data_IF_074431568020
#
_entry.id   IF_074431568020
#
_cell.length_a   1.000
_cell.length_b   1.000
_cell.length_c   1.000
_cell.angle_alpha   90.00
_cell.angle_beta   90.00
_cell.angle_gamma   90.00
#
_symmetry.space_group_name_H-M   'P 1'
#
loop_
_entity.id
_entity.type
_entity.pdbx_description
1 polymer ?
#
# COMPACT_ATOMS: atom_id res chain seq x y z
N UNK A 1 22.72 -11.57 -4.34
CA UNK A 1 22.21 -11.85 -3.35
C UNK A 1 20.73 -11.55 -2.61
N UNK A 2 19.71 -11.70 -2.28
CA UNK A 2 18.31 -10.93 -2.26
C UNK A 2 19.00 -10.99 -0.54
N UNK A 3 18.83 -9.63 -0.64
CA UNK A 3 18.70 -9.17 0.90
C UNK A 3 17.34 -8.98 1.70
N UNK A 4 16.99 -9.59 2.85
CA UNK A 4 16.82 -9.56 3.91
C UNK A 4 16.89 -9.26 5.47
N UNK A 5 16.22 -7.55 5.60
CA UNK A 5 16.82 -7.59 6.66
C UNK A 5 15.34 -7.12 7.59
N UNK A 6 15.40 -8.04 8.88
CA UNK A 6 14.57 -7.87 10.17
C UNK A 6 14.49 -7.62 10.77
N UNK A 7 14.24 -6.51 11.65
CA UNK A 7 14.47 -5.41 12.55
C UNK A 7 13.65 -5.32 13.64
N UNK A 8 13.52 -5.82 15.03
CA UNK A 8 12.64 -5.88 16.16
C UNK A 8 13.01 -4.19 16.74
N UNK A 9 11.70 -3.30 16.92
CA UNK A 9 11.82 -2.58 17.68
C UNK A 9 10.97 -1.27 16.92
N UNK A 10 10.89 -0.12 17.97
CA UNK A 10 10.32 1.40 16.93
C UNK A 10 10.84 1.65 15.69
N UNK A 11 9.82 1.88 14.76
CA UNK A 11 9.94 2.20 13.74
C UNK A 11 10.76 3.42 13.28
N UNK A 12 10.21 4.52 13.99
CA UNK A 12 10.70 5.99 13.82
C UNK A 12 12.06 5.73 14.48
N UNK A 13 12.72 5.03 15.09
CA UNK A 13 14.01 5.04 16.01
C UNK A 13 14.94 3.80 15.02
N UNK A 14 14.46 2.70 14.29
CA UNK A 14 15.23 2.14 13.48
C UNK A 14 15.11 2.10 11.71
N UNK A 15 13.96 3.48 11.43
CA UNK A 15 14.19 3.91 10.46
C UNK A 15 15.17 4.72 9.88
N UNK A 16 15.95 5.40 11.53
CA UNK A 16 17.39 6.60 11.28
C UNK A 16 18.53 5.78 10.59
N UNK A 17 18.45 4.08 10.76
CA UNK A 17 19.74 3.35 10.49
C UNK A 17 19.37 3.52 8.58
N UNK A 18 17.90 3.28 8.29
CA UNK A 18 18.04 3.30 6.40
C UNK A 18 18.74 4.68 6.10
N UNK A 19 19.64 4.64 5.02
CA UNK A 19 20.27 5.80 4.31
C UNK A 19 19.12 6.27 3.28
N UNK A 20 19.41 7.42 3.45
CA UNK A 20 18.58 8.27 2.29
C UNK A 20 18.30 8.43 1.35
N UNK A 21 17.12 8.05 0.37
CA UNK A 21 16.91 8.13 -1.33
C UNK A 21 17.54 6.48 -1.23
N UNK A 22 17.51 5.59 -0.20
CA UNK A 22 17.63 3.81 -0.67
C UNK A 22 16.70 3.10 -0.70
N UNK A 23 15.06 3.36 -0.81
CA UNK A 23 14.02 2.47 -0.70
C UNK A 23 12.91 2.84 -1.89
N UNK A 24 12.75 1.88 -2.40
CA UNK A 24 12.21 2.02 -4.06
C UNK A 24 10.59 1.90 -3.88
N UNK A 25 10.11 0.97 -3.35
CA UNK A 25 8.74 0.94 -2.91
C UNK A 25 8.72 0.76 -0.99
N UNK A 26 7.57 1.09 -0.60
CA UNK A 26 6.88 1.20 0.52
C UNK A 26 5.60 0.68 0.75
N UNK A 27 4.83 -0.90 0.98
CA UNK A 27 3.55 -1.02 1.23
C UNK A 27 3.71 -1.51 2.60
N UNK A 28 3.16 -1.11 3.32
CA UNK A 28 2.70 -1.07 4.57
C UNK A 28 1.34 -0.69 5.05
N UNK A 29 0.76 -1.14 6.42
CA UNK A 29 -0.50 -1.06 7.05
C UNK A 29 -0.38 -0.33 8.21
N UNK A 30 -0.60 0.56 8.77
CA UNK A 30 -0.15 1.33 9.93
C UNK A 30 -0.96 0.85 11.23
N UNK A 31 -1.06 1.07 12.20
CA UNK A 31 -1.68 0.54 13.30
C UNK A 31 -3.10 1.58 13.32
N UNK A 32 -4.34 0.85 13.39
CA UNK A 32 -5.33 1.53 12.95
C UNK A 32 -6.19 2.04 14.31
N UNK A 33 -6.30 3.34 14.01
CA UNK A 33 -6.98 4.02 15.14
C UNK A 33 -8.30 3.32 17.02
N UNK A 34 -7.03 3.09 17.57
CA UNK A 34 -7.97 1.88 18.68
C UNK A 34 -8.95 1.10 18.30
N UNK A 35 -9.36 0.81 16.78
CA UNK A 35 -9.88 -0.44 16.40
C UNK A 35 -9.30 -2.09 16.84
N UNK A 36 -8.04 -2.13 17.21
CA UNK A 36 -7.78 -3.37 17.46
C UNK A 36 -6.45 -3.18 18.73
N UNK A 37 -6.93 -3.79 20.17
CA UNK A 37 -5.52 -3.94 20.76
C UNK A 37 -4.40 -4.66 20.47
N UNK A 38 -3.27 -3.99 20.14
CA UNK A 38 -2.14 -4.32 19.41
C UNK A 38 -1.15 -4.96 20.84
N UNK A 39 -1.45 -5.85 21.49
CA UNK A 39 -0.87 -6.25 22.67
C UNK A 39 -0.38 -5.33 23.67
N UNK A 40 -0.99 -4.34 23.70
CA UNK A 40 -1.09 -3.19 24.83
C UNK A 40 -0.11 -1.65 24.42
N UNK A 41 0.19 -1.89 23.18
CA UNK A 41 1.26 -1.04 22.53
C UNK A 41 0.47 0.20 22.08
N UNK A 42 -1.03 -0.05 21.77
CA UNK A 42 -1.73 1.51 21.58
C UNK A 42 -1.37 2.88 21.66
N UNK A 43 -0.96 3.02 23.37
CA UNK A 43 -0.61 3.83 23.71
C UNK A 43 -0.01 4.84 22.82
N UNK A 44 1.23 4.38 22.14
CA UNK A 44 2.34 5.13 21.59
C UNK A 44 1.79 5.72 20.07
N UNK A 45 0.94 4.96 19.78
CA UNK A 45 -0.08 5.66 18.12
C UNK A 45 -0.89 6.98 18.08
N UNK A 46 -0.51 7.81 17.82
CA UNK A 46 -0.90 8.85 17.63
C UNK A 46 -0.82 9.51 16.18
N UNK A 47 -1.24 10.50 16.40
CA UNK A 47 -0.93 11.39 15.06
C UNK A 47 0.18 12.49 14.78
N UNK A 48 0.82 12.64 16.06
CA UNK A 48 2.55 13.07 16.22
C UNK A 48 3.39 12.10 15.56
N UNK A 49 2.81 10.87 16.32
CA UNK A 49 3.98 9.70 15.86
C UNK A 49 3.71 9.35 14.66
N UNK A 50 2.45 9.77 13.92
CA UNK A 50 2.47 9.45 12.53
C UNK A 50 3.40 10.22 11.40
N UNK A 51 3.08 11.68 11.90
CA UNK A 51 3.56 12.56 11.37
C UNK A 51 5.53 12.72 10.97
N UNK A 52 5.96 12.27 11.97
CA UNK A 52 7.22 11.77 12.56
C UNK A 52 8.04 10.44 11.63
N UNK A 53 7.27 9.91 11.67
CA UNK A 53 7.24 8.33 10.78
C UNK A 53 6.80 9.35 8.74
N UNK A 54 6.09 9.85 8.90
CA UNK A 54 5.50 9.89 7.54
C UNK A 54 6.98 11.22 6.88
N UNK A 55 7.34 11.62 7.76
CA UNK A 55 8.96 12.34 7.67
C UNK A 55 10.14 11.73 7.35
N UNK A 56 9.99 10.61 8.17
CA UNK A 56 11.36 9.44 7.55
C UNK A 56 10.97 8.55 6.66
N UNK A 57 9.75 7.77 6.35
CA UNK A 57 8.95 7.72 5.03
C UNK A 57 9.81 8.40 4.02
N UNK A 58 9.86 10.17 3.62
CA UNK A 58 10.00 10.54 2.48
C UNK A 58 11.34 10.56 2.47
N UNK A 59 12.36 10.87 3.78
CA UNK A 59 13.88 10.26 3.64
C UNK A 59 14.45 9.46 2.73
N UNK A 60 13.98 7.93 3.71
CA UNK A 60 14.36 6.87 3.07
C UNK A 60 13.79 6.43 1.77
N UNK A 61 12.75 6.90 1.19
CA UNK A 61 12.11 7.00 -0.13
C UNK A 61 12.97 7.29 -0.87
N UNK A 62 13.86 6.64 -2.51
CA UNK A 62 14.38 6.88 -3.54
C UNK A 62 13.88 7.93 -4.50
N UNK A 63 14.23 8.64 -5.05
CA UNK A 63 13.68 9.93 -6.09
C UNK A 63 13.01 8.70 -7.13
N UNK A 64 11.44 9.27 -7.20
CA UNK A 64 10.71 8.10 -8.10
C UNK A 64 9.88 6.38 -7.79
N UNK A 65 10.59 6.66 -6.20
CA UNK A 65 10.21 5.45 -5.29
C UNK A 65 8.72 6.28 -4.95
N UNK A 66 8.20 4.82 -4.50
CA UNK A 66 6.38 5.07 -4.04
C UNK A 66 6.36 4.40 -2.47
N UNK A 67 5.51 4.87 -2.03
CA UNK A 67 4.71 4.41 -0.93
C UNK A 67 3.27 4.24 -0.86
N UNK A 68 2.95 2.92 -0.52
CA UNK A 68 1.35 2.19 -0.48
C UNK A 68 1.24 2.48 0.81
N UNK A 69 -0.41 3.04 1.22
CA UNK A 69 -0.36 3.39 2.70
C UNK A 69 -1.82 2.68 2.67
N UNK A 70 -1.85 1.26 3.35
CA UNK A 70 -2.86 0.66 3.52
C UNK A 70 -3.92 1.27 4.53
N UNK A 71 -5.00 1.48 4.52
CA UNK A 71 -5.34 2.50 6.01
C UNK A 71 -7.15 2.19 6.10
N UNK A 72 -7.43 2.20 6.80
CA UNK A 72 -9.30 2.55 7.43
C UNK A 72 -9.72 3.33 8.44
N UNK A 73 -10.77 3.74 8.54
CA UNK A 73 -11.01 4.58 9.18
C UNK A 73 -11.63 4.21 10.67
N UNK A 74 -11.75 4.61 11.80
CA UNK A 74 -12.34 4.45 12.93
C UNK A 74 -13.81 4.65 12.78
N UNK A 75 -14.86 4.05 13.61
CA UNK A 75 -16.13 4.76 13.39
C UNK A 75 -16.26 4.81 14.90
N UNK A 76 -16.60 5.95 16.03
CA UNK A 76 -16.43 6.39 17.36
C UNK A 76 -17.78 7.25 17.30
N UNK A 77 -18.86 6.45 17.94
CA UNK A 77 -20.16 7.26 18.42
C UNK A 77 -20.95 7.81 17.02
N UNK A 78 -20.44 7.03 16.09
CA UNK A 78 -21.66 7.25 14.65
C UNK A 78 -21.09 8.19 13.78
N UNK A 79 -19.57 8.52 13.99
CA UNK A 79 -18.75 9.67 13.41
C UNK A 79 -17.17 8.31 12.79
N UNK A 80 -17.57 8.68 11.89
CA UNK A 80 -15.92 8.45 11.06
C UNK A 80 -14.61 9.48 12.01
N UNK A 81 -13.80 8.39 12.17
CA UNK A 81 -12.55 9.56 12.42
C UNK A 81 -11.73 10.19 11.55
N UNK A 82 -12.09 10.19 10.15
CA UNK A 82 -11.00 10.79 8.84
C UNK A 82 -9.64 10.71 8.92
N UNK A 83 -9.18 9.94 9.97
CA UNK A 83 -7.67 10.05 10.10
C UNK A 83 -6.92 9.29 9.02
N UNK A 84 -7.55 8.60 8.14
CA UNK A 84 -6.80 7.99 6.82
C UNK A 84 -6.49 9.63 5.99
N UNK A 85 -7.91 10.03 5.76
CA UNK A 85 -7.82 11.28 4.81
C UNK A 85 -6.56 12.65 5.51
N UNK A 86 -6.56 12.48 6.41
CA UNK A 86 -5.40 13.50 7.59
C UNK A 86 -4.08 13.00 6.86
N UNK A 87 -4.08 11.93 7.32
CA UNK A 87 -2.55 11.01 6.92
C UNK A 87 -2.42 11.56 5.19
N UNK A 88 -3.16 11.43 4.62
CA UNK A 88 -3.14 11.53 3.23
C UNK A 88 -2.82 12.94 2.95
N UNK A 89 -3.28 14.11 3.61
CA UNK A 89 -2.78 15.52 3.65
C UNK A 89 -1.32 15.47 3.98
N UNK A 90 -1.29 14.98 5.12
CA UNK A 90 -0.19 15.15 5.59
C UNK A 90 1.75 14.83 5.14
N UNK A 91 1.16 13.44 4.09
CA UNK A 91 2.20 12.58 3.22
C UNK A 91 2.35 13.86 1.95
N UNK A 92 1.45 14.08 1.82
CA UNK A 92 1.36 15.52 0.41
C UNK A 92 2.26 17.08 1.38
N UNK A 93 2.10 17.04 2.22
CA UNK A 93 2.90 18.28 2.76
C UNK A 93 4.09 17.85 3.08
N UNK A 94 4.55 16.72 3.22
CA UNK A 94 5.54 16.39 3.63
C UNK A 94 6.43 16.49 2.18
N UNK A 95 6.01 16.17 1.02
CA UNK A 95 6.86 16.78 -0.12
C UNK A 95 6.14 15.58 -1.62
N UNK A 96 5.36 14.34 -0.66
CA UNK A 96 4.94 13.54 -1.81
C UNK A 96 3.78 14.05 -2.93
N UNK A 97 3.66 13.31 -3.62
CA UNK A 97 2.57 13.52 -4.76
C UNK A 97 1.79 12.17 -4.19
N UNK A 98 0.77 12.68 -3.93
CA UNK A 98 -0.85 11.90 -4.28
C UNK A 98 -0.63 11.27 -5.55
N UNK A 99 -0.15 10.25 -6.09
CA UNK A 99 0.11 9.51 -7.60
C UNK A 99 -1.90 8.90 -7.92
N UNK A 100 -2.10 8.01 -7.06
CA UNK A 100 -3.44 7.20 -7.01
C UNK A 100 -3.69 7.17 -5.77
N UNK A 101 -5.53 7.10 -5.41
CA UNK A 101 -6.60 6.83 -4.68
C UNK A 101 -6.81 6.03 -4.95
N UNK A 102 -6.50 4.43 -4.03
CA UNK A 102 -7.27 3.08 -4.83
C UNK A 102 -8.09 2.32 -3.23
N UNK A 103 -8.47 1.83 -3.36
CA UNK A 103 -9.81 0.66 -2.82
C UNK A 103 -9.18 -0.57 -2.71
N UNK A 104 -9.27 -1.16 -1.57
CA UNK A 104 -9.25 -2.46 -1.15
C UNK A 104 -10.24 -2.59 -0.97
N UNK A 105 -11.63 -3.45 -1.60
CA UNK A 105 -12.67 -3.80 -1.03
C UNK A 105 -12.94 -5.16 -0.78
N UNK A 106 -13.30 -5.38 0.17
CA UNK A 106 -13.72 -6.97 1.18
C UNK A 106 -14.39 -7.45 0.47
N UNK A 107 -14.15 -8.56 -0.31
CA UNK A 107 -15.00 -9.92 -0.80
C UNK A 107 -16.07 -10.46 0.48
N UNK A 108 -15.56 -10.46 1.48
CA UNK A 108 -16.22 -11.07 2.50
C UNK A 108 -17.47 -9.68 3.51
N UNK A 109 -18.70 -10.02 3.83
CA UNK A 109 -19.59 -9.04 4.49
C UNK A 109 -18.34 -8.67 5.79
N UNK A 110 -18.45 -7.47 5.99
CA UNK A 110 -18.26 -6.54 7.02
C UNK A 110 -19.10 -6.15 8.34
N UNK A 111 -19.08 -6.32 9.65
CA UNK A 111 -20.23 -5.69 10.39
C UNK A 111 -20.04 -4.25 10.33
N UNK A 112 -21.35 -4.17 10.23
CA UNK A 112 -21.67 -2.46 10.23
C UNK A 112 -22.73 -2.22 11.49
N UNK A 113 -22.77 -1.19 12.00
CA UNK A 113 -23.57 -0.62 13.13
C UNK A 113 -24.79 -0.24 12.35
N UNK A 114 -26.07 -0.06 13.33
CA UNK A 114 -27.20 0.13 12.72
C UNK A 114 -27.53 1.93 12.09
N UNK A 115 -26.05 1.98 12.42
CA UNK A 115 -25.93 4.11 11.84
C UNK A 115 -25.52 4.22 10.77
N UNK A 116 -24.46 3.08 10.37
CA UNK A 116 -23.75 3.19 9.11
C UNK A 116 -23.78 2.42 7.94
N UNK A 117 -23.55 2.06 6.74
CA UNK A 117 -23.48 1.32 5.70
C UNK A 117 -22.76 0.75 6.01
N UNK A 118 -22.66 -0.93 5.82
CA UNK A 118 -21.82 -1.65 6.22
C UNK A 118 -19.90 -1.07 5.87
N UNK A 119 -18.84 -1.48 6.31
CA UNK A 119 -17.83 -1.07 5.84
C UNK A 119 -17.20 -2.19 4.91
N UNK A 120 -16.90 -1.99 3.46
CA UNK A 120 -16.61 -2.73 2.77
C UNK A 120 -15.42 -2.55 2.29
N UNK A 121 -14.86 -1.77 2.85
CA UNK A 121 -13.45 -1.11 1.72
C UNK A 121 -12.30 -0.42 2.65
N UNK A 122 -11.43 -0.55 2.39
CA UNK A 122 -9.81 0.37 3.03
C UNK A 122 -9.50 1.44 1.92
N UNK A 123 -8.80 2.23 2.19
CA UNK A 123 -8.15 3.05 1.31
C UNK A 123 -6.65 2.47 0.74
N UNK A 124 -5.92 2.39 0.17
CA UNK A 124 -4.49 2.36 -0.40
C UNK A 124 -4.26 3.33 -0.99
N UNK A 125 -3.62 4.31 -0.30
CA UNK A 125 -2.73 5.65 -1.09
C UNK A 125 -1.94 5.00 -1.81
N UNK A 126 -1.29 5.60 -2.53
CA UNK A 126 -0.68 5.23 -3.50
C UNK A 126 0.67 6.71 -3.68
N UNK A 127 1.33 7.09 -2.77
CA UNK A 127 2.24 8.43 -2.80
C UNK A 127 3.63 8.23 -3.58
N UNK A 128 4.07 9.25 -4.28
CA UNK A 128 5.20 8.66 -5.01
C UNK A 128 6.36 10.17 -4.66
N UNK A 129 7.41 10.06 -4.12
CA UNK A 129 8.91 11.15 -4.27
C UNK A 129 8.80 11.53 -5.75
N UNK A 130 8.87 12.65 -6.20
CA UNK A 130 8.52 12.87 -8.00
C UNK A 130 7.73 12.01 -8.56
N UNK A 131 8.20 11.67 -10.13
CA UNK A 131 7.04 11.02 -10.95
C UNK A 131 7.54 9.73 -10.62
N UNK A 132 6.59 8.67 -10.45
CA UNK A 132 7.42 7.00 -9.92
C UNK A 132 7.89 6.70 -11.20
N UNK A 133 8.91 5.43 -11.20
CA UNK A 133 10.12 5.73 -11.95
C UNK A 133 9.95 3.73 -12.66
N UNK A 134 8.80 3.53 -11.35
CA UNK A 134 8.32 1.97 -12.28
C UNK A 134 6.77 2.23 -12.14
N UNK A 135 6.25 1.77 -13.28
CA UNK A 135 4.89 1.61 -13.16
C UNK A 135 4.49 0.36 -14.25
N UNK A 136 4.41 -0.75 -13.68
CA UNK A 136 4.29 -2.31 -14.38
C UNK A 136 2.42 -2.35 -13.97
N UNK A 137 1.59 -1.87 -14.96
CA UNK A 137 0.19 -1.59 -14.80
C UNK A 137 -0.09 -3.10 -15.04
N UNK A 138 -0.56 -4.03 -13.97
CA UNK A 138 -1.55 -5.30 -14.21
C UNK A 138 -2.70 -5.34 -15.11
N UNK A 139 -2.60 -6.68 -15.69
CA UNK A 139 -3.50 -6.13 -17.77
C UNK A 139 -4.55 -7.24 -17.37
N UNK A 140 -5.35 -7.29 -16.23
CA UNK A 140 -6.34 -8.64 -16.11
C UNK A 140 -7.98 -8.19 -15.99
N UNK A 141 -8.16 -7.34 -16.76
CA UNK A 141 -9.74 -6.89 -17.04
C UNK A 141 -10.03 -6.65 -18.42
N UNK A 142 -10.31 -7.60 -18.71
CA UNK A 142 -11.20 -8.60 -20.22
C UNK A 142 -11.80 -7.02 -20.64
N UNK A 143 -11.39 -7.01 -21.73
CA UNK A 143 -11.92 -5.97 -22.59
C UNK A 143 -13.42 -6.67 -23.62
N UNK A 144 -14.54 -5.51 -23.23
CA UNK A 144 -15.72 -6.56 -23.94
C UNK A 144 -15.39 -6.53 -25.67
N UNK A 145 -14.57 -5.81 -26.32
CA UNK A 145 -14.72 -5.29 -27.55
C UNK A 145 -13.52 -5.23 -28.18
N UNK A 146 -12.75 -6.54 -27.47
CA UNK A 146 -11.27 -7.04 -28.09
C UNK A 146 -11.17 -7.24 -29.48
N UNK A 147 -9.96 -6.90 -30.39
CA UNK A 147 -10.15 -7.63 -31.57
C UNK A 147 -10.74 -6.48 -32.48
N UNK A 148 -11.76 -5.50 -32.07
CA UNK A 148 -12.06 -4.32 -32.84
C UNK A 148 -11.10 -2.97 -33.18
N UNK A 149 -11.22 -2.79 -33.99
CA UNK A 149 -10.33 -0.77 -34.35
C UNK A 149 -11.21 -0.41 -33.60
N UNK A 150 -10.92 0.60 -32.34
CA UNK A 150 -12.01 1.71 -32.15
C UNK A 150 -10.78 3.10 -32.07
N UNK A 151 -11.66 3.79 -32.72
CA UNK A 151 -11.55 4.78 -32.29
C UNK A 151 -11.50 5.58 -30.75
N UNK A 152 -9.94 5.87 -30.35
CA UNK A 152 -9.46 6.27 -29.38
C UNK A 152 -10.04 7.51 -29.33
N UNK A 153 -10.55 7.79 -27.64
CA UNK A 153 -11.40 8.89 -27.13
C UNK A 153 -9.97 10.78 -27.42
N UNK A 154 -11.18 11.58 -28.20
CA UNK A 154 -10.58 12.11 -28.91
C UNK A 154 -9.77 13.17 -27.34
N UNK A 155 -9.00 13.32 -26.47
CA UNK A 155 -8.81 14.03 -25.65
C UNK A 155 -8.16 15.58 -26.36
N UNK A 156 -9.09 16.88 -26.07
CA UNK A 156 -8.72 17.58 -25.99
C UNK A 156 -7.02 18.05 -25.67
N UNK A 157 -6.59 19.02 -26.54
CA UNK A 157 -4.98 19.36 -25.81
C UNK A 157 -5.72 20.55 -25.06
N UNK A 158 -4.29 20.68 -24.19
CA UNK A 158 -3.73 22.22 -23.42
C UNK A 158 -4.54 23.18 -24.09
N UNK A 159 -4.12 23.23 -25.44
CA UNK A 159 -4.84 24.71 -26.07
C UNK A 159 -6.35 24.18 -27.06
N UNK A 160 -7.32 23.36 -26.70
CA UNK A 160 -8.17 22.72 -27.21
C UNK A 160 -8.11 22.81 -28.92
N UNK A 161 -6.96 21.51 -29.17
CA UNK A 161 -7.02 21.13 -30.31
C UNK A 161 -7.40 19.97 -30.06
N UNK A 162 -8.24 19.48 -30.98
CA UNK A 162 -8.37 17.89 -31.33
C UNK A 162 -7.15 17.28 -31.41
N UNK A 163 -6.87 16.33 -31.26
CA UNK A 163 -5.82 15.55 -31.18
C UNK A 163 -6.30 14.53 -32.28
N UNK A 164 -5.16 14.41 -33.32
CA UNK A 164 -5.83 13.25 -34.72
C UNK A 164 -6.06 12.02 -34.15
N UNK A 165 -7.14 11.44 -34.45
CA UNK A 165 -7.52 9.75 -34.51
C UNK A 165 -6.97 9.16 -34.78
N UNK A 166 -6.31 8.23 -34.15
CA UNK A 166 -5.17 7.16 -34.70
C UNK A 166 -6.83 5.80 -33.81
N UNK A 167 -6.66 5.17 -35.26
CA UNK A 167 -7.44 3.78 -35.15
C UNK A 167 -6.17 2.84 -34.15
N UNK A 168 -6.56 2.03 -32.91
CA UNK A 168 -6.12 1.55 -32.95
C UNK A 168 -6.71 -0.27 -32.25
N UNK A 169 -6.18 -1.33 -32.54
CA UNK A 169 -6.57 -2.42 -31.94
C UNK A 169 -6.65 -2.25 -30.52
N UNK A 170 -7.89 -3.03 -30.19
CA UNK A 170 -8.27 -2.61 -28.98
C UNK A 170 -7.87 -4.57 -27.93
N UNK A 171 -6.94 -4.30 -27.35
CA UNK A 171 -6.04 -5.79 -26.69
C UNK A 171 -7.36 -6.37 -25.98
N UNK A 172 -6.92 -7.55 -25.46
CA UNK A 172 -7.96 -8.72 -25.22
C UNK A 172 -8.06 -8.11 -23.62
N UNK A 173 -6.93 -7.66 -22.92
CA UNK A 173 -7.06 -6.87 -21.60
C UNK A 173 -6.57 -5.79 -21.32
N UNK A 174 -6.90 -4.95 -20.82
CA UNK A 174 -6.95 -3.59 -20.38
C UNK A 174 -5.95 -3.72 -19.16
N UNK A 175 -5.95 -1.80 -18.21
CA UNK A 175 -5.34 -1.91 -17.22
C UNK A 175 -6.33 -2.42 -16.44
N UNK A 176 -6.39 -2.95 -14.96
CA UNK A 176 -7.03 -3.48 -13.72
C UNK A 176 -7.52 -2.19 -13.22
N UNK A 177 -8.63 -1.58 -12.75
CA UNK A 177 -9.01 -0.49 -12.24
C UNK A 177 -8.38 0.02 -10.87
N UNK A 178 -8.71 1.21 -10.26
CA UNK A 178 -8.09 1.40 -8.83
C UNK A 178 -9.09 0.53 -7.62
N UNK A 179 -9.33 0.09 -8.19
CA UNK A 179 -10.94 -0.67 -6.53
C UNK A 179 -10.42 -2.05 -7.39
N UNK A 180 -9.62 -2.99 -5.87
CA UNK A 180 -9.18 -3.97 -6.02
C UNK A 180 -9.84 -4.71 -5.28
N UNK A 181 -10.69 -5.93 -5.02
CA UNK A 181 -11.23 -6.74 -4.59
C UNK A 181 -10.49 -8.23 -3.92
N UNK A 182 -10.32 -8.42 -2.63
CA UNK A 182 -9.52 -9.64 -2.33
C UNK A 182 -10.29 -10.36 -0.91
N UNK A 183 -10.12 -11.19 -0.69
CA UNK A 183 -10.72 -11.76 0.32
C UNK A 183 -10.03 -11.27 1.61
N UNK A 184 -10.76 -11.13 2.91
CA UNK A 184 -10.26 -10.38 4.25
C UNK A 184 -8.55 -11.57 4.30
N UNK A 185 -7.64 -10.32 4.45
CA UNK A 185 -6.63 -11.54 5.18
C UNK A 185 -6.49 -12.14 6.23
N UNK A 186 -6.34 -13.35 6.69
CA UNK A 186 -6.99 -13.81 7.87
C UNK A 186 -6.79 -16.04 7.54
N UNK A 187 -5.37 -16.12 7.90
CA UNK A 187 -4.58 -17.14 8.24
C UNK A 187 -4.67 -17.46 10.02
N UNK A 188 -3.77 -18.62 9.74
CA UNK A 188 -3.39 -19.27 11.13
C UNK A 188 -2.46 -18.36 11.73
N UNK A 189 -2.40 -17.14 11.59
CA UNK A 189 -1.33 -16.45 12.29
C UNK A 189 -1.42 -15.49 13.33
N UNK A 190 -2.63 -15.61 14.11
CA UNK A 190 -2.68 -15.19 15.30
C UNK A 190 -2.52 -13.76 14.82
N UNK A 191 -2.38 -13.01 14.17
CA UNK A 191 -2.28 -11.35 13.90
C UNK A 191 -3.65 -10.90 13.53
N UNK A 192 -4.39 -9.70 14.35
CA UNK A 192 -5.85 -9.49 14.48
C UNK A 192 -6.02 -8.67 12.96
N UNK A 193 -4.88 -7.96 12.19
CA UNK A 193 -4.90 -7.09 11.15
C UNK A 193 -4.02 -7.68 10.06
N UNK A 194 -4.03 -8.93 9.26
CA UNK A 194 -3.09 -9.14 8.07
C UNK A 194 -3.90 -8.72 6.66
N UNK A 195 -3.19 -8.23 6.45
CA UNK A 195 -4.03 -7.62 4.63
C UNK A 195 -3.65 -9.17 3.23
N UNK A 196 -4.45 -9.46 2.76
CA UNK A 196 -4.08 -10.12 1.76
C UNK A 196 -2.97 -10.12 1.35
N UNK A 197 -1.77 -11.51 1.46
CA UNK A 197 -1.06 -11.44 0.29
C UNK A 197 -0.95 -11.11 -0.81
N UNK A 198 -1.59 -11.53 -1.55
CA UNK A 198 -2.23 -11.12 -2.94
C UNK A 198 -2.21 -9.82 -3.21
N UNK A 199 -2.59 -8.60 -2.11
CA UNK A 199 -2.64 -7.36 -1.97
C UNK A 199 -1.20 -6.92 -2.00
N UNK A 200 -0.53 -7.41 -1.38
CA UNK A 200 0.91 -7.02 -1.18
C UNK A 200 1.81 -7.26 -2.34
N UNK A 201 1.62 -8.63 -3.06
CA UNK A 201 2.27 -9.18 -3.68
C UNK A 201 2.07 -7.96 -5.59
N UNK A 202 0.38 -7.84 -5.96
CA UNK A 202 0.16 -6.47 -6.49
C UNK A 202 0.29 -5.44 -6.91
N UNK A 203 1.04 -4.87 -5.39
CA UNK A 203 1.36 -4.15 -5.23
C UNK A 203 3.04 -3.79 -5.65
N UNK A 204 3.77 -4.70 -4.93
CA UNK A 204 5.02 -5.12 -5.45
C UNK A 204 5.50 -4.99 -6.50
N UNK A 205 4.65 -5.90 -7.42
CA UNK A 205 4.64 -6.39 -9.21
C UNK A 205 4.49 -4.85 -9.97
N UNK A 206 3.53 -3.38 -9.21
CA UNK A 206 3.35 -2.58 -9.67
C UNK A 206 3.88 -1.82 -9.70
N UNK A 207 4.73 -1.30 -8.96
CA UNK A 207 5.42 -0.29 -8.32
C UNK A 207 7.21 -0.47 -7.68
N UNK A 208 7.44 -1.84 -8.57
CA UNK A 208 8.80 -2.39 -8.10
C UNK A 208 9.32 -3.29 -9.37
N UNK A 209 10.66 -2.97 -9.38
CA UNK A 209 10.98 -4.39 -10.70
C UNK A 209 11.88 -5.34 -9.76
N UNK A 210 12.01 -6.62 -9.98
CA UNK A 210 13.30 -7.67 -9.28
C UNK A 210 14.76 -6.63 -8.77
N UNK A 211 14.82 -7.10 -7.55
CA UNK A 211 15.84 -6.14 -7.04
C UNK A 211 15.74 -5.20 -6.54
N UNK A 212 14.66 -4.44 -6.85
CA UNK A 212 14.57 -3.16 -5.99
C UNK A 212 13.97 -3.44 -4.48
N UNK A 213 14.26 -2.38 -3.54
CA UNK A 213 13.72 -2.66 -2.09
C UNK A 213 12.82 -2.23 -1.37
N UNK A 214 12.07 -3.36 -1.07
CA UNK A 214 10.82 -3.33 -0.56
C UNK A 214 10.87 -2.50 1.53
N UNK A 215 10.35 -1.82 1.36
CA UNK A 215 9.58 -1.45 2.76
C UNK A 215 8.62 -1.87 3.43
N UNK A 216 8.55 -2.32 5.12
CA UNK A 216 7.11 -2.44 5.73
C UNK A 216 7.84 -2.12 7.01
N UNK A 217 7.60 -0.82 7.81
CA UNK A 217 7.83 -0.01 8.64
C UNK A 217 7.11 -0.56 9.87
N UNK A 218 5.75 -1.34 9.75
CA UNK A 218 4.70 -2.40 10.55
C UNK A 218 4.57 -3.51 9.72
N UNK A 219 5.71 -4.26 10.07
CA UNK A 219 5.76 -5.58 9.49
C UNK A 219 4.62 -6.81 9.76
N UNK A 220 4.52 -6.59 10.98
CA UNK A 220 3.09 -7.50 11.69
C UNK A 220 3.39 -8.97 11.49
N UNK A 221 2.68 -10.01 10.86
CA UNK A 221 3.32 -11.17 10.50
C UNK A 221 3.76 -11.48 9.26
N UNK A 222 4.91 -10.52 9.11
CA UNK A 222 5.68 -10.29 7.36
C UNK A 222 5.08 -10.52 6.45
N UNK A 223 3.87 -10.32 5.86
CA UNK A 223 3.03 -10.50 4.92
C UNK A 223 3.62 -10.34 3.55
N UNK A 224 4.16 -8.64 3.56
CA UNK A 224 5.12 -8.37 3.00
C UNK A 224 6.37 -8.74 2.59
N UNK A 225 7.18 -9.34 3.62
CA UNK A 225 7.97 -9.81 3.23
C UNK A 225 7.97 -11.47 2.74
N UNK A 226 7.10 -11.99 2.65
CA UNK A 226 6.35 -12.76 1.80
C UNK A 226 6.57 -12.94 0.88
N UNK A 227 5.65 -11.82 0.20
CA UNK A 227 5.69 -11.26 -1.03
C UNK A 227 6.85 -10.83 -1.71
N UNK A 228 7.87 -10.18 -1.20
CA UNK A 228 9.11 -9.90 -1.13
C UNK A 228 9.66 -11.25 -1.73
N UNK A 229 9.40 -12.15 -1.39
CA UNK A 229 10.24 -13.46 -1.21
C UNK A 229 9.50 -14.22 -2.68
N UNK A 230 8.35 -13.94 -3.04
CA UNK A 230 7.68 -14.80 -4.15
C UNK A 230 7.76 -13.58 -5.33
N UNK A 231 8.43 -13.01 -5.35
CA UNK A 231 8.39 -11.61 -6.60
C UNK A 231 10.05 -11.29 -6.51
N UNK A 232 10.80 -11.64 -6.00
CA UNK A 232 12.76 -11.34 -6.34
C UNK A 232 12.89 -9.80 -5.48
N UNK A 233 12.14 -9.64 -4.88
CA UNK A 233 12.02 -8.23 -4.05
C UNK A 233 13.57 -8.39 -3.08
N UNK A 234 14.66 -7.19 -2.44
CA UNK A 234 15.04 -7.55 -1.59
C UNK A 234 14.13 -7.20 -0.35
N UNK A 235 14.54 -6.93 1.22
CA UNK A 235 12.98 -6.66 1.93
C UNK A 235 13.54 -6.12 3.25
N UNK A 236 13.27 -5.25 3.59
CA UNK A 236 13.38 -4.25 5.34
C UNK A 236 12.17 -4.52 5.91
N UNK A 237 11.95 -4.97 7.03
CA UNK A 237 10.84 -5.26 8.04
C UNK A 237 11.17 -4.96 9.08
N UNK A 238 10.14 -4.33 10.04
CA UNK A 238 10.40 -3.81 11.03
C UNK A 238 9.30 -3.75 12.16
N UNK A 239 9.26 -4.60 13.12
CA UNK A 239 8.02 -5.01 13.80
C UNK A 239 8.39 -4.64 15.28
N UNK A 240 7.61 -4.08 16.41
CA UNK A 240 7.56 -3.80 17.26
C UNK A 240 7.48 -4.97 18.33
N UNK A 241 6.14 -5.57 18.23
CA UNK A 241 5.88 -6.97 19.09
C UNK A 241 7.03 -8.09 18.53
N UNK A 242 7.74 -8.30 19.85
CA UNK A 242 8.26 -9.43 19.64
C UNK A 242 8.10 -11.02 19.10
N UNK A 243 6.54 -11.13 19.46
CA UNK A 243 5.69 -12.40 19.20
C UNK A 243 5.52 -12.13 17.20
N UNK A 244 4.98 -11.08 16.80
CA UNK A 244 4.55 -11.01 15.35
C UNK A 244 6.10 -10.91 14.73
N UNK A 245 7.39 -10.28 15.25
CA UNK A 245 8.24 -10.49 14.68
C UNK A 245 8.91 -11.76 14.37
N UNK A 246 8.73 -12.80 15.60
CA UNK A 246 9.08 -14.60 15.51
C UNK A 246 8.11 -15.19 14.31
N UNK A 247 7.08 -14.54 14.32
CA UNK A 247 6.01 -15.28 13.23
C UNK A 247 6.68 -15.15 11.52
N UNK A 248 6.90 -13.11 11.78
CA UNK A 248 7.58 -13.02 10.51
C UNK A 248 8.45 -13.72 10.01
N UNK A 249 9.79 -13.59 11.10
CA UNK A 249 11.01 -14.37 10.74
C UNK A 249 10.77 -16.02 9.91
N UNK A 250 9.52 -16.77 10.70
CA UNK A 250 9.17 -17.96 10.32
C UNK A 250 8.38 -18.09 9.05
N UNK A 251 7.77 -17.12 8.64
CA UNK A 251 7.10 -17.02 7.65
C UNK A 251 8.26 -16.77 6.31
N UNK A 252 8.78 -15.70 6.37
CA UNK A 252 9.70 -15.01 5.64
C UNK A 252 10.78 -16.63 5.41
N UNK A 253 11.25 -17.09 6.07
CA UNK A 253 12.45 -18.01 6.14
C UNK A 253 14.17 -17.25 6.38
N UNK A 254 13.96 -16.68 7.26
CA UNK A 254 15.01 -15.99 7.78
C UNK A 254 15.37 -15.89 8.91
#
# INVERSE_FOLDING_TARGET
>A
MKKFELWQGDCLELMKDIPDDSVDLTVTSPPYDNLRTYNGNIEQWNFDKFKEIAKELYRVTANGGVVVWVVGDATVNGSETGTSFRQALWFMECGFNLHDTMIYEKAQACFGSNLCYLQSFEYMFVFSKGKPKTINFIRDRKNVRSGIESMGVSGLSKDGKKSDRHYKEMKEYGKRKNIWCYGVGGGKTGHPAVFPEQLANDHIISWSNEGDTVLDCFMGSGTTGVACVNTNRNFIGIELDENYFKIAKERIGV
#
